data_IF_465390261089
#
_entry.id   IF_465390261089
#
_cell.length_a   1.000
_cell.length_b   1.000
_cell.length_c   1.000
_cell.angle_alpha   90.00
_cell.angle_beta   90.00
_cell.angle_gamma   90.00
#
_symmetry.space_group_name_H-M   'P 1'
#
loop_
_entity.id
_entity.type
_entity.pdbx_description
1 polymer ?
#
# COMPACT_ATOMS: atom_id res chain seq x y z
N UNK A 1 4.19 26.36 5.45
CA UNK A 1 3.25 26.66 4.65
C UNK A 1 3.37 25.12 3.95
N UNK A 2 1.58 25.09 3.59
CA UNK A 2 1.76 23.60 2.31
C UNK A 2 2.48 23.62 1.18
N UNK A 3 3.21 23.07 0.89
CA UNK A 3 4.00 22.98 -0.22
C UNK A 3 3.09 23.13 -1.50
N UNK A 4 3.04 23.61 -2.88
CA UNK A 4 2.22 23.59 -3.84
C UNK A 4 1.71 22.24 -4.70
N UNK A 5 2.46 21.13 -4.54
CA UNK A 5 2.23 19.38 -4.53
C UNK A 5 1.04 19.02 -3.40
N UNK A 6 1.56 19.43 -2.10
CA UNK A 6 0.27 19.22 -1.21
C UNK A 6 -0.91 20.13 -0.96
N UNK A 7 -0.87 21.08 -1.63
CA UNK A 7 -2.46 22.12 -2.15
C UNK A 7 -2.67 21.13 -3.37
N UNK A 8 -2.02 20.98 -4.67
CA UNK A 8 -2.90 20.31 -5.59
C UNK A 8 -3.63 18.91 -4.98
N UNK A 9 -2.94 18.19 -3.75
CA UNK A 9 -2.92 16.88 -3.45
C UNK A 9 -4.46 16.82 -2.79
N UNK A 10 -4.51 18.04 -1.61
CA UNK A 10 -5.52 18.21 -1.29
C UNK A 10 -7.01 18.48 -1.99
N UNK A 11 -6.58 19.35 -2.64
CA UNK A 11 -7.92 19.83 -3.92
C UNK A 11 -8.04 18.46 -4.94
N UNK A 12 -7.12 17.50 -5.16
CA UNK A 12 -7.84 16.53 -5.80
C UNK A 12 -8.38 15.69 -4.91
N UNK A 13 -8.16 15.28 -4.27
CA UNK A 13 -8.66 14.69 -2.74
C UNK A 13 -9.91 15.15 -2.79
N UNK A 14 -10.48 16.32 -2.34
CA UNK A 14 -11.46 17.35 -2.11
C UNK A 14 -12.37 16.65 -3.32
N UNK A 15 -11.93 16.82 -4.82
CA UNK A 15 -12.63 16.19 -5.87
C UNK A 15 -12.98 15.39 -6.18
N UNK A 16 -12.32 14.06 -5.64
CA UNK A 16 -12.58 12.47 -5.69
C UNK A 16 -14.02 12.61 -4.85
N UNK A 17 -14.07 13.13 -3.40
CA UNK A 17 -15.16 13.23 -3.00
C UNK A 17 -16.55 13.88 -3.34
N UNK A 18 -16.68 14.60 -4.08
CA UNK A 18 -17.43 15.39 -4.89
C UNK A 18 -18.27 14.72 -6.19
N UNK A 19 -17.07 14.00 -6.99
CA UNK A 19 -17.48 13.17 -8.33
C UNK A 19 -16.89 12.56 -8.57
N UNK A 20 -16.91 11.28 -9.93
CA UNK A 20 -16.15 10.14 -10.11
C UNK A 20 -14.64 10.88 -10.49
N UNK A 21 -13.75 10.30 -10.53
CA UNK A 21 -12.58 10.17 -10.88
C UNK A 21 -12.96 10.83 -12.22
N UNK A 22 -13.29 9.92 -13.14
CA UNK A 22 -13.41 10.37 -14.43
C UNK A 22 -13.69 11.59 -15.36
N UNK A 23 -14.87 12.59 -14.04
CA UNK A 23 -15.15 13.80 -14.15
C UNK A 23 -14.00 14.76 -13.70
N UNK A 24 -13.32 14.47 -12.89
CA UNK A 24 -12.49 15.79 -12.82
C UNK A 24 -11.25 16.02 -13.56
N UNK A 25 -11.33 17.56 -13.45
CA UNK A 25 -10.83 17.92 -14.61
C UNK A 25 -9.07 18.70 -14.09
N UNK A 26 -8.12 18.77 -14.39
CA UNK A 26 -7.17 18.80 -14.13
C UNK A 26 -6.98 20.32 -13.62
N UNK A 27 -7.67 21.19 -14.69
CA UNK A 27 -7.74 22.76 -14.73
C UNK A 27 -8.94 23.21 -13.02
N UNK A 28 -9.62 22.74 -13.14
CA UNK A 28 -10.33 22.46 -11.69
C UNK A 28 -9.62 22.44 -10.51
N UNK A 29 -9.36 21.24 -10.72
CA UNK A 29 -7.30 21.02 -9.21
C UNK A 29 -7.08 22.37 -8.96
N UNK A 30 -6.20 22.55 -10.27
CA UNK A 30 -5.24 23.57 -10.45
C UNK A 30 -6.13 25.22 -9.72
N UNK A 31 -7.37 25.56 -10.20
CA UNK A 31 -7.64 26.72 -9.44
C UNK A 31 -7.90 26.36 -8.61
N UNK A 32 -8.71 25.42 -7.75
CA UNK A 32 -9.38 24.80 -6.26
C UNK A 32 -7.97 24.83 -5.18
N UNK A 33 -6.68 24.68 -5.90
CA UNK A 33 -5.45 24.74 -5.49
C UNK A 33 -4.87 26.19 -5.37
N UNK A 34 -5.37 27.27 -6.34
CA UNK A 34 -4.69 28.21 -6.11
C UNK A 34 -3.51 28.39 -6.87
N UNK A 35 -2.76 27.10 -7.80
CA UNK A 35 -1.99 27.30 -8.60
C UNK A 35 -2.03 27.11 -10.07
N UNK A 36 -0.91 27.81 -10.71
CA UNK A 36 -0.84 28.05 -12.00
C UNK A 36 -1.60 26.45 -12.93
N UNK A 37 -2.20 26.32 -14.35
CA UNK A 37 -2.17 24.90 -14.86
C UNK A 37 -0.60 24.27 -15.08
N UNK A 38 -0.03 25.37 -15.41
CA UNK A 38 1.51 25.17 -15.88
C UNK A 38 2.73 24.23 -14.38
N UNK A 39 1.97 24.83 -13.55
CA UNK A 39 2.78 24.39 -12.18
C UNK A 39 2.27 23.06 -11.70
N UNK A 40 0.56 22.97 -12.16
CA UNK A 40 -0.17 21.14 -11.86
C UNK A 40 0.74 20.49 -12.86
N UNK A 41 1.03 20.99 -13.99
CA UNK A 41 0.85 19.47 -15.05
C UNK A 41 2.94 19.45 -14.89
N UNK A 42 3.42 20.64 -14.49
CA UNK A 42 5.51 20.31 -14.18
C UNK A 42 5.27 19.06 -12.88
N UNK A 43 4.29 19.50 -12.02
CA UNK A 43 4.53 18.36 -10.48
C UNK A 43 3.91 16.97 -10.69
N UNK A 44 2.81 16.80 -12.10
CA UNK A 44 2.29 16.05 -11.82
C UNK A 44 2.06 15.33 -13.25
N UNK A 45 2.68 15.79 -14.33
CA UNK A 45 2.88 15.55 -15.57
C UNK A 45 1.10 15.26 -16.37
N UNK A 46 0.42 14.10 -15.78
CA UNK A 46 -0.96 13.91 -16.56
C UNK A 46 -2.02 13.77 -15.20
N UNK A 47 -2.97 13.22 -15.45
CA UNK A 47 -4.25 13.27 -14.55
C UNK A 47 -4.09 11.76 -14.04
N UNK A 48 -3.18 11.01 -14.85
CA UNK A 48 -3.12 9.44 -14.17
C UNK A 48 -1.85 9.37 -12.58
N UNK A 49 -1.09 10.62 -13.66
CA UNK A 49 0.20 10.97 -12.41
C UNK A 49 -0.45 11.66 -11.16
N UNK A 50 -1.11 12.34 -11.32
CA UNK A 50 -1.83 13.36 -10.03
C UNK A 50 -2.71 11.73 -9.18
N UNK A 51 -3.47 11.22 -10.15
CA UNK A 51 -4.39 10.14 -9.34
C UNK A 51 -3.34 9.13 -8.59
N UNK A 52 -2.30 9.24 -9.47
CA UNK A 52 -1.23 7.82 -8.83
C UNK A 52 -0.35 8.60 -7.28
N UNK A 53 -0.03 9.57 -7.48
CA UNK A 53 0.44 10.87 -6.42
C UNK A 53 -0.76 10.71 -5.52
N UNK A 54 -2.03 10.88 -5.81
CA UNK A 54 -2.71 10.73 -4.27
C UNK A 54 -2.81 9.43 -3.56
N UNK A 55 -3.01 8.57 -4.52
CA UNK A 55 -3.38 7.06 -3.85
C UNK A 55 -1.82 6.73 -2.96
N UNK A 56 -0.86 7.14 -3.20
CA UNK A 56 0.43 7.00 -2.60
C UNK A 56 0.17 7.98 -1.35
N UNK A 57 -0.09 9.31 -1.63
CA UNK A 57 -0.02 10.06 0.02
C UNK A 57 -0.84 9.32 0.44
N UNK A 58 -2.52 8.75 0.11
CA UNK A 58 -2.99 8.54 1.56
C UNK A 58 -2.27 6.81 1.79
N UNK A 59 -1.76 6.32 0.95
CA UNK A 59 -1.97 4.67 1.93
C UNK A 59 -0.11 5.11 2.51
N UNK A 60 0.49 6.36 2.36
CA UNK A 60 1.64 6.45 2.91
C UNK A 60 0.88 7.11 4.36
N UNK A 61 0.22 7.99 4.32
CA UNK A 61 -0.06 8.50 5.92
C UNK A 61 -0.93 7.42 6.64
N UNK A 62 -1.55 6.17 5.65
CA UNK A 62 -2.19 5.17 6.16
C UNK A 62 -1.25 4.53 7.06
N UNK A 63 -0.14 3.90 6.43
CA UNK A 63 1.20 2.73 7.05
C UNK A 63 1.48 4.12 8.62
N UNK A 64 1.38 4.75 8.01
CA UNK A 64 2.17 6.33 9.06
C UNK A 64 1.12 6.26 10.37
N UNK A 65 -0.16 6.57 9.88
CA UNK A 65 -1.21 6.36 11.12
C UNK A 65 -0.99 4.99 11.59
N UNK A 66 -0.96 4.19 10.85
CA UNK A 66 -1.27 2.76 11.46
C UNK A 66 0.28 2.49 12.87
N UNK A 67 1.76 2.72 12.19
CA UNK A 67 2.57 2.72 13.16
C UNK A 67 2.50 3.16 14.19
N UNK A 68 2.08 4.82 13.95
CA UNK A 68 1.64 6.31 15.39
C UNK A 68 0.39 5.25 16.27
N UNK A 69 -0.44 4.34 15.61
CA UNK A 69 -1.40 3.70 16.84
C UNK A 69 -1.03 2.93 17.55
N UNK A 70 0.53 2.34 16.74
CA UNK A 70 0.78 1.26 17.46
C UNK A 70 1.83 0.95 18.26
N UNK A 71 2.55 2.60 18.36
CA UNK A 71 3.55 3.02 19.48
C UNK A 71 2.86 3.49 20.66
N UNK A 72 1.39 4.38 20.44
CA UNK A 72 0.68 5.27 21.20
C UNK A 72 0.21 4.06 22.36
N UNK A 73 -0.43 2.67 21.45
CA UNK A 73 -1.20 1.79 22.46
C UNK A 73 -0.26 0.98 23.24
N UNK A 74 1.17 0.75 23.02
CA UNK A 74 2.20 0.48 23.78
C UNK A 74 3.17 1.44 24.72
N UNK A 75 2.45 2.54 24.84
CA UNK A 75 2.53 3.61 25.87
C UNK A 75 2.09 2.94 27.52
N UNK A 76 3.45 2.58 28.28
CA UNK A 76 3.12 2.11 29.34
C UNK A 76 3.32 0.65 29.96
N UNK A 77 3.61 0.21 29.05
CA UNK A 77 4.87 -1.30 28.80
C UNK A 77 4.71 -1.86 27.47
N UNK A 78 5.72 -3.38 27.66
CA UNK A 78 5.90 -3.52 26.60
C UNK A 78 4.95 -5.08 26.53
N UNK A 79 3.62 -3.98 26.25
CA UNK A 79 2.11 -5.10 25.51
C UNK A 79 2.59 -5.18 24.11
N UNK A 80 2.82 -5.89 22.97
CA UNK A 80 2.71 -5.75 21.65
C UNK A 80 1.31 -6.16 21.55
N UNK A 81 0.46 -6.61 22.06
CA UNK A 81 -0.56 -6.95 21.54
C UNK A 81 -1.36 -5.79 21.90
N UNK A 82 -1.40 -5.27 22.97
CA UNK A 82 -2.21 -4.28 22.89
C UNK A 82 -1.70 -3.13 21.84
N UNK A 83 -0.27 -2.81 21.22
CA UNK A 83 0.03 -2.04 19.81
C UNK A 83 -0.75 -3.01 18.77
N UNK A 84 -0.65 -3.75 18.68
CA UNK A 84 -1.24 -4.77 17.66
C UNK A 84 -2.81 -4.01 17.40
N UNK A 85 -3.81 -4.26 18.62
CA UNK A 85 -5.28 -4.03 18.95
C UNK A 85 -5.28 -2.62 18.33
N UNK A 86 -4.76 -1.64 19.03
CA UNK A 86 -4.27 -0.30 18.52
C UNK A 86 -4.01 0.37 17.23
N UNK A 87 -3.44 -0.16 16.68
CA UNK A 87 -3.07 -0.19 14.96
C UNK A 87 -4.42 -0.98 14.22
N UNK A 88 -5.03 -2.10 14.70
CA UNK A 88 -6.03 -2.52 13.82
C UNK A 88 -7.15 -1.96 14.52
N UNK A 89 -7.84 -1.16 15.71
CA UNK A 89 -9.10 -0.48 15.58
C UNK A 89 -8.60 1.26 14.40
N UNK A 90 -6.93 1.25 14.83
CA UNK A 90 -7.23 2.77 13.72
C UNK A 90 -6.93 2.56 12.14
N UNK A 91 -6.75 1.78 11.81
CA UNK A 91 -6.82 0.38 10.57
C UNK A 91 -8.28 0.20 10.09
N UNK A 92 -9.26 -0.04 11.06
CA UNK A 92 -10.76 -0.05 11.15
C UNK A 92 -11.11 1.12 10.74
N UNK A 93 -11.05 1.68 11.23
CA UNK A 93 -11.95 3.27 11.44
C UNK A 93 -11.60 3.92 9.56
N UNK A 94 -9.84 3.94 9.46
CA UNK A 94 -9.96 4.52 8.43
C UNK A 94 -9.86 4.04 7.20
N UNK A 95 -10.19 2.72 6.94
CA UNK A 95 -10.77 1.80 6.07
C UNK A 95 -11.91 2.01 5.62
N UNK A 96 -12.66 2.05 6.58
CA UNK A 96 -13.90 2.88 7.07
C UNK A 96 -14.25 4.06 6.25
N UNK A 97 -13.60 5.00 6.51
CA UNK A 97 -14.00 6.33 6.60
C UNK A 97 -13.03 7.05 4.80
N UNK A 98 -12.02 6.35 4.80
CA UNK A 98 -11.57 6.47 3.61
C UNK A 98 -11.62 5.30 2.07
N UNK A 99 -12.14 5.87 1.40
CA UNK A 99 -12.55 5.39 0.05
C UNK A 99 -11.47 4.30 -0.51
N UNK A 100 -10.60 5.76 -1.13
CA UNK A 100 -8.83 5.15 -1.59
C UNK A 100 -8.24 3.86 -0.79
N UNK A 101 -8.17 4.31 0.58
CA UNK A 101 -7.83 3.05 1.53
C UNK A 101 -8.01 2.22 1.36
N UNK A 102 -9.81 1.97 1.62
CA UNK A 102 -10.25 0.60 1.25
C UNK A 102 -9.74 0.47 -0.03
N UNK A 103 -9.93 1.05 -0.91
CA UNK A 103 -9.52 0.07 -2.47
C UNK A 103 -8.42 -0.55 -2.74
N UNK A 104 -7.28 0.52 -1.98
CA UNK A 104 -5.76 0.07 -1.68
C UNK A 104 -5.74 -1.39 -0.78
N UNK A 105 -6.24 -1.13 0.18
CA UNK A 105 -6.24 -2.55 0.94
C UNK A 105 -6.98 -3.60 0.59
N UNK A 106 -7.85 -3.73 -0.25
CA UNK A 106 -8.92 -4.56 -1.26
C UNK A 106 -8.45 -5.07 -2.44
N UNK A 107 -7.37 -4.33 -2.77
CA UNK A 107 -7.28 -4.50 -4.47
C UNK A 107 -8.75 -3.65 -5.32
N UNK A 108 -9.78 -3.19 -4.77
CA UNK A 108 -11.07 -3.23 -5.48
C UNK A 108 -11.87 -1.71 -5.87
N UNK A 109 -11.02 -1.17 -7.22
CA UNK A 109 -10.72 -0.02 -7.34
C UNK A 109 -12.01 -0.22 -8.69
N UNK A 110 -13.28 0.72 -7.70
CA UNK A 110 -14.35 1.33 -7.90
C UNK A 110 -13.88 2.23 -9.01
N UNK A 111 -15.18 2.53 -9.95
CA UNK A 111 -15.39 3.58 -11.26
C UNK A 111 -15.13 5.18 -10.66
N UNK A 112 -15.72 5.68 -9.26
CA UNK A 112 -15.15 7.11 -8.84
C UNK A 112 -13.68 7.31 -8.33
N UNK A 113 -12.51 6.22 -8.41
CA UNK A 113 -10.91 5.95 -8.02
C UNK A 113 -10.42 6.27 -9.27
N UNK A 114 -9.30 6.85 -8.87
CA UNK A 114 -7.56 6.88 -9.51
C UNK A 114 -7.15 5.75 -9.28
N UNK A 115 -7.71 4.77 -10.54
CA UNK A 115 -6.92 3.13 -10.85
C UNK A 115 -5.37 3.61 -10.65
N UNK A 116 -4.81 3.14 -9.43
CA UNK A 116 -3.32 2.97 -9.75
C UNK A 116 -2.87 2.06 -11.22
N UNK A 117 -1.54 2.81 -11.78
CA UNK A 117 -1.00 1.65 -12.86
C UNK A 117 -1.11 0.18 -12.08
N UNK A 118 -1.56 -0.69 -13.02
CA UNK A 118 -1.53 -2.15 -12.77
C UNK A 118 -0.15 -2.61 -12.84
N UNK A 119 0.21 -3.76 -11.53
CA UNK A 119 1.50 -3.95 -11.82
C UNK A 119 1.69 -4.80 -13.07
N UNK A 120 2.87 -4.37 -13.63
CA UNK A 120 3.45 -5.51 -14.99
C UNK A 120 3.05 -7.08 -14.26
N UNK A 121 2.48 -7.36 -15.34
CA UNK A 121 1.94 -8.93 -15.46
C UNK A 121 3.29 -9.17 -14.84
N UNK A 122 3.25 -10.29 -13.50
CA UNK A 122 4.19 -11.43 -13.37
C UNK A 122 4.42 -12.72 -14.42
N UNK A 123 5.54 -12.88 -15.19
CA UNK A 123 5.56 -13.73 -16.40
C UNK A 123 5.05 -14.62 -15.13
N UNK A 124 4.26 -15.46 -14.91
CA UNK A 124 3.59 -16.93 -14.87
C UNK A 124 4.58 -18.05 -15.37
N UNK A 125 5.66 -18.43 -14.59
CA UNK A 125 6.48 -19.08 -15.39
C UNK A 125 5.22 -20.49 -15.48
N UNK A 126 4.88 -20.49 -16.96
CA UNK A 126 4.34 -21.91 -17.47
C UNK A 126 5.35 -23.10 -16.86
N UNK A 127 4.35 -24.09 -16.21
CA UNK A 127 5.36 -25.32 -15.84
C UNK A 127 5.99 -26.18 -16.92
N UNK A 128 6.94 -25.90 -16.65
CA UNK A 128 8.72 -26.14 -18.12
C UNK A 128 7.25 -27.42 -18.60
N UNK A 129 7.28 -27.62 -19.70
CA UNK A 129 6.77 -28.85 -20.54
C UNK A 129 8.18 -29.92 -20.01
N UNK A 130 7.66 -30.73 -19.41
CA UNK A 130 8.68 -32.02 -19.00
C UNK A 130 9.06 -32.47 -20.17
N UNK A 131 10.81 -32.38 -19.75
CA UNK A 131 11.51 -33.31 -21.47
C UNK A 131 11.14 -34.70 -21.65
N UNK A 132 10.41 -34.44 -22.79
CA UNK A 132 10.67 -36.02 -23.45
C UNK A 132 12.13 -35.94 -24.19
N UNK A 133 13.08 -36.63 -23.48
CA UNK A 133 14.40 -36.91 -23.74
C UNK A 133 14.22 -37.70 -25.26
N UNK A 134 14.50 -36.49 -26.27
CA UNK A 134 14.77 -37.07 -27.87
C UNK A 134 16.49 -37.20 -28.08
N UNK A 135 17.69 -38.21 -28.31
CA UNK A 135 18.90 -38.26 -28.90
C UNK A 135 19.17 -36.81 -29.60
N UNK A 136 21.00 -36.47 -29.11
CA UNK A 136 21.24 -35.52 -29.22
C UNK A 136 21.96 -35.76 -30.30
N UNK A 137 21.93 -34.48 -31.53
CA UNK A 137 22.83 -34.56 -32.43
C UNK A 137 23.20 -32.80 -32.56
N UNK A 138 24.60 -32.59 -32.11
CA UNK A 138 25.14 -31.29 -32.02
C UNK A 138 25.11 -30.48 -33.94
N UNK A 139 25.21 -29.14 -32.98
CA UNK A 139 25.84 -27.93 -34.38
C UNK A 139 27.01 -27.34 -34.11
N UNK A 140 27.77 -27.40 -35.27
CA UNK A 140 28.67 -26.63 -35.05
C UNK A 140 28.59 -24.70 -34.73
N UNK A 141 29.42 -23.78 -34.34
CA UNK A 141 29.54 -22.43 -34.32
C UNK A 141 29.52 -21.49 -35.00
N UNK A 142 28.99 -20.13 -35.19
CA UNK A 142 29.28 -19.18 -36.18
C UNK A 142 28.86 -18.23 -35.63
N UNK A 143 29.47 -17.01 -34.89
CA UNK A 143 30.05 -16.18 -35.07
C UNK A 143 28.79 -15.04 -34.55
N UNK A 144 28.96 -13.99 -33.67
CA UNK A 144 28.31 -12.65 -33.76
C UNK A 144 28.41 -11.85 -34.43
N UNK A 145 27.61 -10.54 -34.64
CA UNK A 145 28.77 -9.43 -34.79
C UNK A 145 28.08 -7.95 -33.66
N UNK A 146 28.79 -8.00 -32.99
CA UNK A 146 28.22 -6.45 -32.42
C UNK A 146 27.95 -4.87 -33.15
N UNK A 147 26.73 -4.32 -32.70
CA UNK A 147 27.16 -3.08 -32.68
C UNK A 147 27.44 -2.31 -31.18
N UNK A 148 28.08 -1.21 -31.28
CA UNK A 148 28.01 -0.09 -30.52
C UNK A 148 27.30 1.24 -30.78
N UNK A 149 26.90 2.18 -29.63
CA UNK A 149 26.47 3.50 -29.62
C UNK A 149 25.30 4.07 -29.83
N UNK A 150 24.36 4.68 -28.87
CA UNK A 150 24.95 6.26 -28.74
C UNK A 150 23.58 6.81 -28.22
N UNK A 151 24.09 7.61 -27.11
CA UNK A 151 23.32 8.64 -26.53
C UNK A 151 21.79 8.86 -26.51
N UNK A 152 21.67 9.22 -25.05
CA UNK A 152 20.49 10.05 -24.20
C UNK A 152 19.78 10.03 -24.55
N UNK A 153 19.27 10.17 -23.06
CA UNK A 153 17.87 10.21 -22.47
C UNK A 153 17.88 10.97 -21.11
N UNK A 154 17.29 12.22 -20.49
CA UNK A 154 17.45 12.88 -19.43
C UNK A 154 16.73 12.25 -18.70
N UNK A 155 17.12 11.39 -17.62
CA UNK A 155 15.75 11.09 -16.47
C UNK A 155 15.46 12.08 -15.83
N UNK A 156 14.53 12.52 -16.34
CA UNK A 156 13.73 13.46 -15.06
C UNK A 156 13.30 11.61 -14.69
N UNK A 157 13.47 11.98 -13.08
CA UNK A 157 13.30 10.90 -11.99
C UNK A 157 11.21 10.81 -12.15
N UNK A 158 11.26 10.14 -12.88
CA UNK A 158 9.67 9.31 -12.99
C UNK A 158 10.12 8.85 -11.42
N UNK A 159 9.38 9.22 -10.49
CA UNK A 159 9.29 8.12 -9.11
C UNK A 159 8.54 7.44 -10.07
N UNK A 160 8.72 5.67 -9.77
CA UNK A 160 8.20 4.58 -10.33
C UNK A 160 7.31 4.65 -9.22
N UNK A 161 5.71 4.89 -9.67
CA UNK A 161 4.51 4.95 -8.69
C UNK A 161 4.40 3.29 -8.64
N UNK A 162 4.80 2.73 -7.03
CA UNK A 162 4.81 1.49 -6.43
C UNK A 162 3.55 1.00 -6.56
N UNK A 163 3.39 -0.47 -7.39
CA UNK A 163 1.78 -0.84 -7.16
C UNK A 163 1.10 -1.22 -5.62
N UNK A 164 -0.25 -0.28 -5.36
CA UNK A 164 -0.45 -0.63 -4.37
C UNK A 164 -1.29 -1.63 -4.41
N UNK A 165 -0.56 -2.53 -3.81
CA UNK A 165 -1.51 -4.29 -3.55
C UNK A 165 -1.39 -4.53 -2.42
N UNK A 166 -2.15 -5.35 -2.27
CA UNK A 166 -3.07 -5.63 -0.83
C UNK A 166 -1.55 -6.43 -0.10
N UNK A 167 -1.11 -7.37 -0.60
CA UNK A 167 0.06 -8.69 0.00
C UNK A 167 1.37 -7.79 0.14
N UNK A 168 1.90 -6.43 -0.92
CA UNK A 168 2.96 -5.62 -0.20
C UNK A 168 2.27 -4.46 0.91
N UNK A 169 1.39 -4.22 0.77
CA UNK A 169 0.86 -2.83 1.77
C UNK A 169 0.89 -3.86 3.11
N UNK A 170 0.61 -5.06 3.42
CA UNK A 170 0.48 -5.67 4.70
C UNK A 170 1.91 -5.95 5.12
N UNK A 171 2.41 -6.52 4.56
CA UNK A 171 4.01 -6.08 4.56
C UNK A 171 4.76 -5.26 4.90
N UNK A 172 4.25 -4.03 4.45
CA UNK A 172 4.91 -2.55 4.69
C UNK A 172 4.28 -2.18 5.67
N UNK A 173 2.71 -2.32 6.19
CA UNK A 173 2.10 -2.31 7.69
C UNK A 173 3.02 -2.80 8.61
N UNK A 174 3.05 -4.45 8.72
CA UNK A 174 3.96 -4.82 9.82
C UNK A 174 5.04 -4.39 9.56
N UNK A 175 5.82 -4.54 8.57
CA UNK A 175 7.76 -3.47 9.03
C UNK A 175 7.28 -2.24 9.81
N UNK A 176 6.29 -1.65 9.26
CA UNK A 176 6.41 0.20 10.23
C UNK A 176 6.15 -0.37 11.42
N UNK A 177 5.11 -0.77 11.77
CA UNK A 177 4.60 -1.62 12.83
C UNK A 177 5.74 -1.77 14.09
N UNK A 178 6.19 -2.63 13.41
CA UNK A 178 7.51 -3.18 14.07
C UNK A 178 8.70 -2.40 14.33
N UNK A 179 8.86 -1.33 13.62
CA UNK A 179 9.80 -0.19 13.92
C UNK A 179 9.99 0.49 14.88
N UNK A 180 8.80 0.74 15.40
CA UNK A 180 8.19 1.63 16.37
C UNK A 180 7.86 0.63 18.09
N UNK A 181 8.83 -0.61 17.86
CA UNK A 181 8.66 -1.69 19.11
C UNK A 181 10.14 -1.70 18.96
N UNK A 182 10.09 -1.69 20.57
CA UNK A 182 11.33 -2.36 21.22
C UNK A 182 11.94 -4.03 20.96
N UNK A 183 13.09 -4.21 20.49
CA UNK A 183 14.03 -4.88 19.80
C UNK A 183 14.16 -5.53 21.17
N UNK A 184 13.47 -6.30 21.70
CA UNK A 184 13.77 -7.61 22.57
C UNK A 184 13.35 -8.91 22.37
N UNK A 185 14.44 -9.70 22.59
CA UNK A 185 15.16 -10.82 21.81
C UNK A 185 14.26 -12.17 21.38
N UNK A 186 12.46 -11.81 20.78
CA UNK A 186 11.71 -12.62 20.45
C UNK A 186 11.12 -11.83 18.84
N UNK A 187 12.27 -11.14 18.18
CA UNK A 187 11.41 -10.51 16.97
C UNK A 187 11.44 -11.35 16.34
N UNK A 188 11.26 -12.74 16.00
CA UNK A 188 11.00 -13.40 15.03
C UNK A 188 8.98 -13.89 15.46
N UNK A 189 8.68 -14.22 16.42
CA UNK A 189 7.40 -14.46 17.57
C UNK A 189 6.53 -12.85 17.36
N UNK A 190 7.36 -11.88 17.59
CA UNK A 190 6.89 -10.22 17.50
C UNK A 190 6.45 -10.33 16.23
N UNK A 191 7.38 -10.39 15.16
CA UNK A 191 6.95 -10.44 13.45
C UNK A 191 5.78 -11.30 13.03
N UNK A 192 5.70 -12.71 13.82
CA UNK A 192 4.25 -13.49 13.34
C UNK A 192 3.14 -12.78 14.03
N UNK A 193 3.47 -12.51 15.01
CA UNK A 193 2.10 -11.80 16.01
C UNK A 193 1.81 -10.67 15.16
N UNK A 194 2.72 -9.52 15.15
CA UNK A 194 2.58 -8.60 14.28
C UNK A 194 1.74 -8.53 13.09
N UNK A 195 1.74 -9.58 11.94
CA UNK A 195 1.61 -10.15 10.85
C UNK A 195 0.32 -10.52 10.70
N UNK A 196 0.14 -11.61 11.84
CA UNK A 196 -1.21 -12.18 12.39
C UNK A 196 -2.45 -10.86 12.47
N UNK A 197 -1.73 -10.15 13.29
CA UNK A 197 -2.62 -8.89 13.42
C UNK A 197 -3.41 -8.24 12.65
N UNK A 198 -2.53 -7.62 11.58
CA UNK A 198 -2.87 -7.13 10.22
C UNK A 198 -3.25 -7.52 9.20
N UNK A 199 -2.85 -9.46 9.25
CA UNK A 199 -4.09 -9.94 8.56
C UNK A 199 -5.93 -10.18 9.16
N UNK A 200 -5.54 -9.94 10.22
CA UNK A 200 -7.04 -10.46 10.66
C UNK A 200 -7.41 -8.81 10.53
N UNK A 201 -7.28 -7.56 10.82
CA UNK A 201 -7.92 -6.54 10.48
C UNK A 201 -7.96 -6.44 9.39
N UNK A 202 -7.20 -7.23 8.57
CA UNK A 202 -7.35 -6.65 6.55
C UNK A 202 -8.41 -7.54 6.46
N UNK A 203 -8.80 -8.87 6.97
CA UNK A 203 -9.90 -9.97 6.91
C UNK A 203 -11.28 -9.08 7.93
N UNK A 204 -11.05 -8.60 8.22
CA UNK A 204 -12.48 -7.51 9.44
C UNK A 204 -12.69 -6.40 7.89
N UNK A 205 -11.45 -5.61 7.47
CA UNK A 205 -11.67 -4.75 6.44
C UNK A 205 -12.52 -5.49 4.87
N UNK A 206 -12.23 -6.86 4.91
CA UNK A 206 -13.15 -7.02 3.66
C UNK A 206 -14.62 -7.67 3.86
N UNK A 207 -14.57 -8.33 4.88
CA UNK A 207 -15.28 -8.88 5.79
C UNK A 207 -15.67 -8.74 7.06
N UNK A 208 -16.43 -7.11 7.07
CA UNK A 208 -17.12 -6.74 8.26
C UNK A 208 -17.93 -6.98 9.27
N UNK A 209 -17.82 -7.31 10.28
CA UNK A 209 -18.70 -8.21 11.41
C UNK A 209 -20.18 -7.49 11.08
N UNK A 210 -21.12 -7.88 11.26
CA UNK A 210 -22.46 -8.12 10.72
C UNK A 210 -22.32 -7.41 12.37
N UNK A 211 -24.27 -6.79 11.93
CA UNK A 211 -24.26 -5.39 12.82
C UNK A 211 -24.54 -5.72 13.97
N UNK A 212 -24.84 -7.02 14.74
CA UNK A 212 -24.51 -7.28 16.15
C UNK A 212 -23.19 -7.54 16.49
N UNK A 213 -22.40 -7.49 16.00
CA UNK A 213 -20.50 -7.41 16.24
C UNK A 213 -19.94 -5.86 16.22
N UNK A 214 -19.78 -5.61 17.37
CA UNK A 214 -19.48 -4.36 17.36
C UNK A 214 -17.51 -4.16 16.73
N UNK A 215 -17.27 -2.85 16.18
CA UNK A 215 -15.71 -3.20 15.91
C UNK A 215 -15.19 -2.90 17.14
N UNK A 216 -15.36 -3.01 18.26
CA UNK A 216 -14.35 -3.21 19.58
C UNK A 216 -14.24 -4.77 19.67
N UNK A 217 -15.44 -5.77 19.24
CA UNK A 217 -15.62 -7.17 19.09
C UNK A 217 -14.27 -7.64 18.24
N UNK A 218 -13.77 -7.77 17.20
CA UNK A 218 -13.20 -7.65 16.07
C UNK A 218 -11.55 -6.94 16.96
N UNK A 219 -11.46 -5.74 17.28
CA UNK A 219 -10.56 -5.34 18.03
C UNK A 219 -9.63 -6.20 19.27
N UNK A 220 -10.72 -6.59 20.08
CA UNK A 220 -10.55 -7.58 20.92
C UNK A 220 -10.09 -9.62 20.28
N UNK A 221 -10.33 -9.81 20.04
CA UNK A 221 -10.39 -10.41 19.19
C UNK A 221 -9.04 -10.60 18.59
N UNK A 222 -8.33 -9.72 17.91
CA UNK A 222 -7.20 -9.26 17.01
C UNK A 222 -6.17 -9.34 18.56
N UNK A 223 -6.61 -8.37 19.56
CA UNK A 223 -5.46 -8.57 20.97
C UNK A 223 -5.21 -10.13 21.37
N UNK A 224 -6.41 -11.04 21.17
CA UNK A 224 -6.58 -12.32 22.17
C UNK A 224 -5.61 -13.15 21.35
N UNK A 225 -5.96 -13.01 20.25
CA UNK A 225 -4.88 -13.79 19.32
C UNK A 225 -3.61 -13.60 19.47
N UNK A 226 -3.38 -12.34 19.16
CA UNK A 226 -1.92 -11.89 19.05
C UNK A 226 -1.12 -12.33 20.56
N UNK A 227 -2.24 -11.74 21.71
CA UNK A 227 -1.33 -11.87 23.01
C UNK A 227 -1.50 -13.71 23.06
N UNK A 228 -2.31 -14.90 22.96
CA UNK A 228 -1.87 -16.60 22.55
C UNK A 228 -1.00 -16.58 21.79
N UNK A 229 -0.51 -16.08 20.52
CA UNK A 229 0.59 -16.43 20.08
C UNK A 229 2.21 -15.98 20.31
N UNK A 230 1.90 -14.93 21.67
CA UNK A 230 2.98 -14.19 22.25
C UNK A 230 3.33 -15.17 23.34
N UNK A 231 2.43 -16.08 24.07
CA UNK A 231 2.23 -16.61 25.43
C UNK A 231 2.57 -18.39 24.90
N UNK A 232 2.57 -18.59 23.63
CA UNK A 232 2.74 -20.33 23.06
C UNK A 232 3.89 -20.88 24.36
N UNK A 233 4.99 -20.40 24.36
CA UNK A 233 6.13 -21.30 24.63
C UNK A 233 6.88 -20.68 25.81
N UNK A 234 6.44 -20.38 26.77
CA UNK A 234 7.48 -20.13 28.16
C UNK A 234 7.20 -21.49 28.70
#
# INVERSE_FOLDING_TARGET
MPTARETLLEAAHRAVGTQPWAAVRMVDVATAAGVSRQTLYNEFGTKEGLGAALVHRLVDGFVEGAARAAAEGGRGGSDPAGSCAAAAAWMLRTARDEPIVRAALTGCWGSRMPTPPAPAPVPVSAPAPVPVSAPSASPFPAAAPSPVGAAGSGVRSAVAVRPVEPGPLAATLCERMMDGLPRNGSSGRLGLACETGVRLALSFVVAPPGADRSEEEAVRQIRDVVRALLSQHR
#
